data_IF_946568768278
#
_entry.id   IF_946568768278
#
_cell.length_a   1.000
_cell.length_b   1.000
_cell.length_c   1.000
_cell.angle_alpha   90.00
_cell.angle_beta   90.00
_cell.angle_gamma   90.00
#
_symmetry.space_group_name_H-M   'P 1'
#
loop_
_entity.id
_entity.type
_entity.pdbx_description
1 polymer ?
#
# COMPACT_ATOMS: atom_id res chain seq x y z
N UNK A 1 -1.30 -40.63 -13.54
CA UNK A 1 -0.29 -40.05 -13.84
C UNK A 1 -0.21 -39.12 -12.82
N UNK A 2 1.11 -39.08 -11.87
CA UNK A 2 1.56 -37.98 -11.15
C UNK A 2 2.54 -37.01 -12.26
N UNK A 3 2.27 -35.61 -12.19
CA UNK A 3 2.88 -34.54 -12.73
C UNK A 3 4.23 -34.42 -11.72
N UNK A 4 5.18 -34.48 -12.69
CA UNK A 4 6.70 -34.05 -11.58
C UNK A 4 7.17 -33.01 -12.61
N UNK A 5 7.80 -32.12 -12.11
CA UNK A 5 8.35 -31.43 -12.29
C UNK A 5 10.35 -31.09 -12.10
N UNK A 6 11.33 -30.79 -12.57
CA UNK A 6 12.40 -30.64 -12.23
C UNK A 6 12.80 -29.33 -12.16
N UNK A 7 13.32 -28.69 -11.20
CA UNK A 7 13.74 -26.91 -11.40
C UNK A 7 15.03 -27.43 -10.31
N UNK A 8 15.57 -25.69 -10.78
CA UNK A 8 16.59 -25.88 -10.06
C UNK A 8 16.75 -25.91 -8.74
N UNK A 9 15.89 -25.80 -7.89
CA UNK A 9 15.33 -25.91 -6.45
C UNK A 9 14.94 -27.26 -6.29
N UNK A 10 15.55 -28.21 -7.00
CA UNK A 10 14.90 -29.61 -7.17
C UNK A 10 13.29 -30.34 -7.94
N UNK A 11 13.00 -31.20 -7.62
CA UNK A 11 11.49 -31.82 -8.11
C UNK A 11 10.41 -31.72 -7.33
N UNK A 12 9.79 -31.35 -7.94
CA UNK A 12 8.26 -31.07 -7.30
C UNK A 12 7.07 -32.01 -7.36
N UNK A 13 6.82 -32.87 -7.05
CA UNK A 13 5.70 -33.41 -7.46
C UNK A 13 4.78 -32.82 -7.41
N UNK A 14 3.20 -33.46 -8.07
CA UNK A 14 1.60 -33.03 -7.88
C UNK A 14 1.45 -32.41 -7.07
N UNK A 15 1.68 -32.96 -5.54
CA UNK A 15 1.17 -31.90 -4.59
C UNK A 15 1.61 -30.85 -4.30
N UNK A 16 3.20 -30.75 -4.40
CA UNK A 16 3.84 -29.48 -4.05
C UNK A 16 3.09 -28.63 -5.46
N UNK A 17 2.91 -29.09 -6.41
CA UNK A 17 2.45 -28.13 -7.61
C UNK A 17 1.00 -27.53 -7.49
N UNK A 18 0.24 -28.27 -6.86
CA UNK A 18 -1.14 -27.74 -6.55
C UNK A 18 -0.97 -26.47 -5.21
N UNK A 19 -0.01 -26.81 -4.26
CA UNK A 19 -0.13 -26.12 -3.18
C UNK A 19 0.95 -24.72 -3.36
N UNK A 20 1.53 -24.74 -4.48
CA UNK A 20 2.42 -23.79 -5.06
C UNK A 20 0.71 -22.86 -5.71
N UNK A 21 0.24 -23.34 -6.38
CA UNK A 21 -0.90 -22.91 -7.68
C UNK A 21 -1.55 -22.21 -6.67
N UNK A 22 -2.07 -23.13 -5.34
CA UNK A 22 -3.29 -22.27 -4.60
C UNK A 22 -2.67 -21.03 -3.85
N UNK A 23 -1.15 -21.38 -3.23
CA UNK A 23 -0.91 -20.30 -2.73
C UNK A 23 -0.67 -18.96 -3.75
N UNK A 24 -0.08 -19.19 -5.08
CA UNK A 24 -0.53 -18.28 -5.69
C UNK A 24 -1.45 -17.58 -6.36
N UNK A 25 -2.60 -18.28 -6.32
CA UNK A 25 -4.12 -17.50 -6.63
C UNK A 25 -4.72 -16.72 -5.04
N UNK A 26 -4.42 -17.51 -3.86
CA UNK A 26 -4.17 -16.88 -2.81
C UNK A 26 -3.66 -14.78 -2.42
N UNK A 27 -2.81 -15.11 -3.26
CA UNK A 27 -1.73 -14.19 -3.08
C UNK A 27 -2.19 -13.22 -4.28
N UNK A 28 -2.55 -13.84 -5.48
CA UNK A 28 -3.27 -12.87 -6.41
C UNK A 28 -4.83 -12.34 -6.06
N UNK A 29 -5.15 -12.79 -5.42
CA UNK A 29 -6.59 -12.41 -4.70
C UNK A 29 -6.60 -11.23 -3.64
N UNK A 30 -5.56 -11.43 -3.09
CA UNK A 30 -5.05 -9.82 -2.10
C UNK A 30 -4.46 -8.69 -2.99
N UNK A 31 -3.39 -9.30 -4.25
CA UNK A 31 -2.90 -8.14 -4.83
C UNK A 31 -4.11 -7.71 -5.58
N UNK A 32 -5.34 -8.42 -6.30
CA UNK A 32 -6.67 -7.67 -6.51
C UNK A 32 -7.25 -6.56 -5.53
N UNK A 33 -7.42 -6.97 -4.19
CA UNK A 33 -7.96 -6.14 -2.63
C UNK A 33 -6.86 -5.26 -2.69
N UNK A 34 -5.54 -5.14 -2.81
CA UNK A 34 -5.12 -3.86 -2.38
C UNK A 34 -4.64 -3.08 -4.12
N UNK A 35 -4.53 -3.54 -5.22
CA UNK A 35 -4.89 -2.77 -6.59
C UNK A 35 -6.22 -1.52 -5.87
N UNK A 36 -7.34 -2.83 -5.45
CA UNK A 36 -9.18 -1.87 -5.79
C UNK A 36 -8.57 -0.36 -4.18
N UNK A 37 -8.27 -1.02 -3.19
CA UNK A 37 -7.74 0.08 -2.14
C UNK A 37 -6.71 1.03 -2.42
N UNK A 38 -6.07 1.15 -3.57
CA UNK A 38 -5.24 2.28 -3.72
C UNK A 38 -5.84 3.02 -4.57
N UNK A 39 -6.90 2.40 -5.33
CA UNK A 39 -7.89 3.28 -6.29
C UNK A 39 -8.50 3.95 -5.51
N UNK A 40 -9.34 3.40 -4.71
CA UNK A 40 -10.18 4.05 -3.33
C UNK A 40 -9.00 5.40 -2.73
N UNK A 41 -7.92 5.10 -2.50
CA UNK A 41 -7.18 5.64 -1.72
C UNK A 41 -6.98 7.20 -2.59
N UNK A 42 -6.27 6.86 -4.00
CA UNK A 42 -6.35 7.69 -5.06
C UNK A 42 -7.69 8.63 -5.04
N UNK A 43 -8.87 8.19 -5.23
CA UNK A 43 -9.80 9.22 -5.61
C UNK A 43 -10.32 9.98 -4.52
N UNK A 44 -9.90 9.74 -2.78
CA UNK A 44 -10.33 10.26 -1.77
C UNK A 44 -9.23 11.48 -1.72
N UNK A 45 -8.00 11.41 -2.18
CA UNK A 45 -6.51 11.98 -2.47
C UNK A 45 -7.09 13.11 -3.31
N UNK A 46 -7.40 12.56 -4.57
CA UNK A 46 -8.08 13.83 -5.56
C UNK A 46 -9.04 14.57 -4.91
N UNK A 47 -10.01 13.96 -4.69
CA UNK A 47 -11.49 15.09 -3.68
C UNK A 47 -10.44 15.79 -2.82
N UNK A 48 -9.91 15.26 -2.00
CA UNK A 48 -9.03 16.24 -0.74
C UNK A 48 -8.04 17.39 -1.13
N UNK A 49 -7.74 17.66 -2.54
CA UNK A 49 -6.99 18.51 -3.23
C UNK A 49 -7.46 19.07 -3.58
N UNK A 50 -8.34 18.55 -4.48
CA UNK A 50 -9.74 19.70 -5.27
C UNK A 50 -10.26 20.47 -4.09
N UNK A 51 -10.41 20.31 -3.16
CA UNK A 51 -11.43 21.02 -1.55
C UNK A 51 -10.61 21.86 -0.94
N UNK A 52 -9.36 21.21 -0.51
CA UNK A 52 -8.01 21.92 0.01
C UNK A 52 -7.02 22.62 -0.77
N UNK A 53 -7.68 22.71 -2.02
CA UNK A 53 -6.28 22.73 -2.88
C UNK A 53 -4.79 22.63 -2.51
N UNK A 54 -4.57 22.22 -1.88
CA UNK A 54 -3.30 20.97 -1.23
C UNK A 54 -2.95 20.16 -2.39
N UNK A 55 -1.61 20.22 -2.85
CA UNK A 55 -1.21 19.37 -4.05
C UNK A 55 -1.03 18.07 -3.28
N UNK A 56 -1.87 16.86 -4.26
CA UNK A 56 -1.93 15.62 -4.39
C UNK A 56 -1.33 14.58 -3.02
N UNK A 57 0.55 15.28 -4.02
CA UNK A 57 1.62 14.75 -3.72
C UNK A 57 1.49 15.16 -1.92
N UNK A 58 1.52 15.93 -1.21
CA UNK A 58 1.41 16.37 -0.42
C UNK A 58 0.62 15.87 0.92
N UNK A 59 -0.57 15.68 0.31
CA UNK A 59 -1.81 15.22 0.82
C UNK A 59 -1.17 13.63 0.76
N UNK A 60 -0.80 12.89 -0.32
CA UNK A 60 -0.47 11.58 0.20
C UNK A 60 0.44 10.96 0.83
N UNK A 61 1.63 12.37 1.24
CA UNK A 61 2.68 12.23 2.03
C UNK A 61 2.16 12.60 3.86
N UNK A 62 1.74 13.44 3.53
CA UNK A 62 0.76 13.24 5.21
C UNK A 62 0.10 12.05 5.35
N UNK A 63 -0.87 11.76 4.71
CA UNK A 63 -1.89 10.28 4.80
C UNK A 63 -0.77 9.26 5.28
N UNK A 64 0.33 8.85 5.04
CA UNK A 64 1.44 7.97 4.77
C UNK A 64 2.16 8.12 6.17
N UNK A 65 2.60 9.56 6.40
CA UNK A 65 3.48 9.93 7.49
C UNK A 65 2.32 9.44 8.70
N UNK A 66 0.68 9.94 8.59
CA UNK A 66 -0.28 9.80 9.57
C UNK A 66 -0.13 8.29 9.97
N UNK A 67 -0.42 7.34 8.96
CA UNK A 67 -0.16 5.90 9.01
C UNK A 67 0.73 5.39 10.07
N UNK A 68 2.23 5.30 9.59
CA UNK A 68 3.35 5.32 10.21
C UNK A 68 3.69 5.63 11.53
N UNK A 69 3.00 6.94 11.78
CA UNK A 69 3.11 8.16 12.66
C UNK A 69 4.61 8.17 12.89
N UNK A 70 5.34 8.76 11.72
CA UNK A 70 6.58 8.85 11.90
C UNK A 70 6.87 10.25 11.65
N UNK A 71 5.66 11.30 12.09
CA UNK A 71 5.77 12.76 11.97
C UNK A 71 6.96 13.56 12.42
N UNK A 72 7.73 13.06 13.37
CA UNK A 72 9.42 13.84 13.92
C UNK A 72 9.83 13.56 12.78
N UNK A 73 9.92 13.00 12.21
CA UNK A 73 10.80 12.30 11.06
C UNK A 73 10.72 13.59 9.81
N UNK A 74 9.67 13.40 9.80
CA UNK A 74 9.32 14.65 8.36
C UNK A 74 9.33 15.97 8.75
N UNK A 75 9.40 16.64 10.28
CA UNK A 75 9.49 17.65 10.69
C UNK A 75 10.66 18.25 10.46
N UNK A 76 11.57 17.54 10.75
CA UNK A 76 13.20 17.66 10.74
C UNK A 76 13.26 18.37 9.16
N UNK A 77 12.51 17.48 8.40
CA UNK A 77 12.92 17.75 6.87
C UNK A 77 11.80 19.19 6.17
N UNK A 78 10.60 19.46 7.10
CA UNK A 78 9.28 20.36 6.47
C UNK A 78 9.05 20.66 6.96
N UNK A 79 9.53 22.41 7.46
CA UNK A 79 8.24 22.98 8.18
C UNK A 79 6.93 22.97 7.57
N UNK A 80 6.75 22.96 6.49
CA UNK A 80 5.55 23.55 5.99
C UNK A 80 4.58 22.10 6.33
N UNK A 81 5.40 21.09 6.08
CA UNK A 81 4.39 19.72 6.22
C UNK A 81 4.15 19.96 7.33
N UNK A 82 4.64 19.63 8.93
CA UNK A 82 4.67 20.36 10.14
C UNK A 82 3.21 20.86 10.29
N UNK A 83 3.07 22.14 9.97
CA UNK A 83 2.00 23.11 10.08
C UNK A 83 0.61 22.49 9.77
N UNK A 84 0.86 21.76 8.35
CA UNK A 84 -0.60 21.40 8.04
C UNK A 84 -0.86 19.94 8.93
N UNK A 85 0.62 19.07 8.73
CA UNK A 85 0.11 17.98 9.95
C UNK A 85 -0.25 18.12 11.09
N UNK A 86 -0.05 18.71 12.23
CA UNK A 86 -0.37 19.25 13.37
C UNK A 86 -2.12 19.81 12.91
N UNK A 87 -2.55 20.53 11.98
CA UNK A 87 -3.72 20.89 12.04
C UNK A 87 -4.38 19.76 11.69
N UNK A 88 -4.14 18.97 10.90
CA UNK A 88 -4.75 17.72 10.37
C UNK A 88 -5.08 17.07 11.66
N UNK A 89 -4.21 16.62 12.62
CA UNK A 89 -4.37 15.89 14.32
C UNK A 89 -4.66 16.56 15.71
N UNK A 90 -4.80 18.30 14.85
CA UNK A 90 -6.13 18.75 15.97
C UNK A 90 -7.53 18.53 15.60
N UNK A 91 -7.63 18.17 14.77
CA UNK A 91 -9.17 18.29 14.42
C UNK A 91 -9.68 16.81 14.99
N UNK A 92 -10.78 16.64 15.99
CA UNK A 92 -11.53 15.66 16.47
C UNK A 92 -12.42 15.67 15.43
#
# INVERSE_FOLDING_TARGET
MSLTIQTIYGTLDEKQLKELKGAIEEVNNYFGEIEYRQKLIKEIIDIASDNSKIPKKIISRMAKVYHKQSFQEEVAQHKEFESLFEGITEIK
#
